data_IF_425122576289
#
_entry.id   IF_425122576289
#
_cell.length_a   1.000
_cell.length_b   1.000
_cell.length_c   1.000
_cell.angle_alpha   90.00
_cell.angle_beta   90.00
_cell.angle_gamma   90.00
#
_symmetry.space_group_name_H-M   'P 1'
#
loop_
_entity.id
_entity.type
_entity.pdbx_description
1 polymer ?
#
# COMPACT_ATOMS: atom_id res chain seq x y z
N UNK A 1 24.86 -40.18 33.40
CA UNK A 1 24.46 -38.46 34.02
C UNK A 1 23.78 -37.39 32.88
N UNK A 2 22.50 -36.92 32.70
CA UNK A 2 22.34 -36.27 31.44
C UNK A 2 22.49 -34.91 31.98
N UNK A 3 22.78 -34.02 31.39
CA UNK A 3 23.07 -32.63 31.55
C UNK A 3 22.39 -32.00 30.25
N UNK A 4 20.86 -31.85 30.62
CA UNK A 4 19.72 -30.92 29.90
C UNK A 4 20.39 -29.15 30.32
N UNK A 5 20.70 -28.73 28.82
CA UNK A 5 21.35 -27.52 28.60
C UNK A 5 19.69 -27.19 28.14
N UNK A 6 18.80 -26.32 28.99
CA UNK A 6 17.78 -25.80 28.45
C UNK A 6 18.31 -24.51 27.76
N UNK A 7 17.25 -24.43 26.61
CA UNK A 7 17.81 -23.61 25.51
C UNK A 7 16.85 -22.56 25.90
N UNK A 8 17.72 -21.46 26.32
CA UNK A 8 17.02 -20.13 27.22
C UNK A 8 16.39 -19.65 26.12
N UNK A 9 14.40 -19.27 25.91
CA UNK A 9 14.03 -19.01 25.04
C UNK A 9 14.39 -17.45 24.66
N UNK A 10 15.15 -16.64 25.78
CA UNK A 10 15.19 -15.48 25.50
C UNK A 10 15.70 -14.53 24.55
N UNK A 11 16.79 -15.62 23.79
CA UNK A 11 17.58 -14.91 22.69
C UNK A 11 17.21 -15.15 21.56
N UNK A 12 16.29 -15.85 21.35
CA UNK A 12 15.38 -16.06 19.60
C UNK A 12 14.77 -14.87 19.40
N UNK A 13 15.72 -13.92 17.76
CA UNK A 13 15.62 -13.51 17.24
C UNK A 13 14.28 -12.34 17.61
N UNK A 14 14.91 -10.95 17.45
CA UNK A 14 14.08 -9.93 17.52
C UNK A 14 13.11 -10.01 16.57
N UNK A 15 11.77 -10.41 16.87
CA UNK A 15 10.58 -10.27 15.82
C UNK A 15 10.07 -8.81 16.57
N UNK A 16 9.43 -8.37 15.99
CA UNK A 16 8.68 -6.48 16.18
C UNK A 16 7.00 -7.00 16.86
N UNK A 17 7.45 -8.62 16.98
CA UNK A 17 5.85 -8.81 17.37
C UNK A 17 5.80 -10.33 18.25
N UNK A 18 5.36 -10.96 18.95
CA UNK A 18 5.42 -12.08 19.24
C UNK A 18 4.86 -13.46 18.31
N UNK A 19 5.52 -14.64 18.57
CA UNK A 19 5.44 -15.69 17.89
C UNK A 19 4.14 -16.34 17.65
N UNK A 20 3.61 -15.99 18.87
CA UNK A 20 2.09 -16.79 19.36
C UNK A 20 2.27 -18.81 19.29
N UNK A 21 3.44 -18.76 19.31
CA UNK A 21 3.76 -20.54 19.11
C UNK A 21 3.24 -21.20 20.21
N UNK A 22 2.82 -22.12 19.55
CA UNK A 22 1.60 -23.24 20.09
C UNK A 22 0.13 -22.76 20.86
N UNK A 23 -0.15 -21.56 20.26
CA UNK A 23 -1.85 -20.96 20.25
C UNK A 23 -2.58 -20.40 19.19
N UNK A 24 -2.66 -22.01 18.51
CA UNK A 24 -3.54 -21.78 16.91
C UNK A 24 -4.48 -20.88 16.94
N UNK A 25 -5.80 -21.19 18.17
CA UNK A 25 -6.61 -20.51 18.19
C UNK A 25 -6.52 -18.83 18.19
N UNK A 26 -5.08 -18.37 18.52
CA UNK A 26 -4.52 -16.54 18.52
C UNK A 26 -4.22 -16.17 17.11
N UNK A 27 -3.67 -17.44 16.67
CA UNK A 27 -2.96 -17.51 15.07
C UNK A 27 -4.08 -17.17 14.32
N UNK A 28 -4.73 -17.71 14.45
CA UNK A 28 -6.19 -17.79 13.05
C UNK A 28 -6.92 -16.57 13.42
N UNK A 29 -7.20 -15.90 14.78
CA UNK A 29 -7.86 -14.71 15.40
C UNK A 29 -6.95 -13.36 14.70
N UNK A 30 -5.60 -13.32 14.55
CA UNK A 30 -5.09 -12.23 14.30
C UNK A 30 -4.94 -12.51 12.73
N UNK A 31 -4.77 -13.25 12.03
CA UNK A 31 -4.81 -13.90 10.29
C UNK A 31 -6.47 -13.18 10.28
N UNK A 32 -7.27 -13.64 10.75
CA UNK A 32 -8.30 -13.05 10.62
C UNK A 32 -8.70 -11.37 10.59
N UNK A 33 -8.27 -10.81 11.51
CA UNK A 33 -8.11 -9.21 11.68
C UNK A 33 -7.24 -8.55 11.06
N UNK A 34 -6.01 -9.45 10.84
CA UNK A 34 -4.82 -8.83 9.33
C UNK A 34 -6.09 -8.63 8.06
N UNK A 35 -6.38 -9.49 7.68
CA UNK A 35 -7.32 -9.60 6.67
C UNK A 35 -8.57 -8.48 6.25
N UNK A 36 -9.55 -8.27 7.99
CA UNK A 36 -9.90 -7.55 7.41
C UNK A 36 -9.55 -6.14 7.76
N UNK A 37 -8.62 -6.04 8.42
CA UNK A 37 -7.57 -4.31 8.24
C UNK A 37 -7.26 -4.47 6.92
N UNK A 38 -6.82 -5.36 6.15
CA UNK A 38 -6.13 -5.15 4.57
C UNK A 38 -7.48 -4.67 3.94
N UNK A 39 -8.57 -5.38 4.36
CA UNK A 39 -10.04 -4.99 3.34
C UNK A 39 -9.87 -3.66 3.63
N UNK A 40 -10.51 -3.22 4.93
CA UNK A 40 -11.02 -1.81 5.28
C UNK A 40 -9.73 -0.95 4.73
N UNK A 41 -8.29 -0.75 5.31
CA UNK A 41 -7.31 0.12 5.08
C UNK A 41 -6.93 0.04 3.47
N UNK A 42 -6.72 -1.31 2.57
CA UNK A 42 -5.76 -0.58 1.78
C UNK A 42 -6.73 -1.01 0.75
N UNK A 43 -8.14 -1.88 0.36
CA UNK A 43 -8.69 -1.93 -0.81
C UNK A 43 -10.01 -1.44 -0.68
N UNK A 44 -10.28 -1.12 0.21
CA UNK A 44 -11.97 -0.38 0.20
C UNK A 44 -11.82 0.97 -0.42
N UNK A 45 -12.56 1.37 -1.21
CA UNK A 45 -12.91 2.39 -1.65
C UNK A 45 -11.51 3.12 -2.64
N UNK A 46 -11.12 1.62 -3.29
CA UNK A 46 -10.14 2.44 -4.25
C UNK A 46 -11.22 2.63 -5.71
N UNK A 47 -10.98 3.01 -6.63
CA UNK A 47 -11.30 3.55 -7.82
C UNK A 47 -10.65 3.69 -8.86
N UNK A 48 -10.63 3.18 -10.25
CA UNK A 48 -9.48 3.47 -11.48
C UNK A 48 -8.94 4.44 -11.72
N UNK A 49 -8.30 5.14 -12.16
CA UNK A 49 -8.16 6.00 -12.49
C UNK A 49 -6.64 5.86 -13.47
N UNK A 50 -6.90 6.11 -15.32
CA UNK A 50 -5.64 5.95 -15.98
C UNK A 50 -5.23 7.23 -16.40
N UNK A 51 -4.11 7.32 -16.08
CA UNK A 51 -3.17 8.37 -16.52
C UNK A 51 -3.21 9.18 -17.71
N UNK A 52 -3.99 10.11 -17.67
CA UNK A 52 -3.86 10.88 -19.09
C UNK A 52 -2.76 11.39 -20.04
N UNK A 53 -2.11 10.87 -19.43
CA UNK A 53 -0.43 11.12 -20.43
C UNK A 53 0.56 10.39 -20.55
N UNK A 54 0.55 9.16 -19.81
CA UNK A 54 1.41 7.55 -19.94
C UNK A 54 0.25 6.74 -19.79
N UNK A 55 -0.83 6.81 -19.91
CA UNK A 55 -1.85 5.47 -19.86
C UNK A 55 -1.41 3.89 -18.97
N UNK A 56 -1.24 4.81 -17.33
CA UNK A 56 -0.91 3.69 -17.03
C UNK A 56 -2.10 3.82 -15.95
N UNK A 57 -2.23 2.91 -15.50
CA UNK A 57 -3.93 2.49 -14.98
C UNK A 57 -3.69 2.34 -13.58
N UNK A 58 -4.21 3.08 -12.72
CA UNK A 58 -3.90 2.53 -10.95
C UNK A 58 -5.30 2.73 -10.22
N UNK A 59 -5.09 2.27 -8.90
CA UNK A 59 -6.33 2.43 -8.29
C UNK A 59 -5.79 3.70 -7.03
N UNK A 60 -7.40 4.47 -7.11
CA UNK A 60 -6.77 5.60 -6.11
C UNK A 60 -8.00 5.63 -5.39
N UNK A 61 -7.84 6.36 -4.34
CA UNK A 61 -8.75 6.38 -2.67
C UNK A 61 -8.40 7.87 -2.49
N UNK A 62 -9.38 8.97 -2.59
CA UNK A 62 -9.60 10.23 -2.39
C UNK A 62 -9.47 10.24 -0.72
N UNK A 63 -8.84 10.11 0.53
CA UNK A 63 -9.00 9.90 1.64
C UNK A 63 -9.54 11.52 2.35
N UNK A 64 -8.95 12.76 2.10
CA UNK A 64 -9.42 13.62 1.74
C UNK A 64 -9.00 14.92 0.51
N UNK A 65 -9.30 16.15 0.85
CA UNK A 65 -8.88 16.88 -0.90
C UNK A 65 -7.41 16.60 -0.74
N UNK A 66 -6.00 16.64 0.60
CA UNK A 66 -4.86 16.85 0.61
C UNK A 66 -4.28 15.43 0.52
N UNK A 67 -5.67 14.71 0.84
CA UNK A 67 -4.40 13.02 1.27
C UNK A 67 -4.79 12.10 0.04
N UNK A 68 -4.11 11.67 -0.64
CA UNK A 68 -4.25 10.60 -1.65
C UNK A 68 -3.74 8.88 -1.56
N UNK A 69 -4.51 8.10 -1.59
CA UNK A 69 -3.79 6.90 -2.05
C UNK A 69 -3.83 6.07 -3.13
N UNK A 70 -2.85 5.81 -3.47
CA UNK A 70 -2.32 5.72 -4.70
C UNK A 70 -1.82 3.75 -4.67
N UNK A 71 -2.61 3.12 -5.63
CA UNK A 71 -2.28 1.69 -5.62
C UNK A 71 -1.52 1.46 -7.29
N UNK A 72 -0.38 0.79 -7.67
CA UNK A 72 -0.12 0.48 -8.57
C UNK A 72 -0.26 -1.08 -9.28
N UNK A 73 -0.99 -0.79 -9.96
CA UNK A 73 -2.01 -2.52 -10.56
C UNK A 73 -0.66 -3.31 -11.41
N UNK A 74 0.67 -2.62 -11.81
CA UNK A 74 1.13 -2.84 -12.59
C UNK A 74 2.15 -2.25 -12.44
N UNK A 75 3.77 -2.39 -13.17
CA UNK A 75 5.19 -1.79 -12.80
C UNK A 75 5.40 -0.81 -13.45
N UNK A 76 5.35 0.70 -12.54
CA UNK A 76 4.96 2.23 -13.45
C UNK A 76 6.92 2.25 -14.63
N UNK A 77 7.30 1.35 -14.22
CA UNK A 77 8.22 1.97 -15.31
C UNK A 77 8.05 1.26 -16.71
N UNK A 78 6.83 0.35 -16.87
CA UNK A 78 6.50 -0.11 -17.88
C UNK A 78 5.76 0.99 -19.26
N UNK A 79 5.03 1.78 -18.29
CA UNK A 79 4.18 2.77 -19.22
C UNK A 79 4.41 4.03 -18.67
N UNK A 80 4.80 4.50 -17.24
CA UNK A 80 5.38 5.98 -16.96
C UNK A 80 6.68 6.97 -17.46
N UNK A 81 6.59 7.71 -18.55
CA UNK A 81 7.67 7.88 -19.06
C UNK A 81 8.78 8.45 -17.33
N UNK A 82 8.21 9.60 -16.61
CA UNK A 82 8.62 9.56 -15.22
C UNK A 82 9.53 8.13 -14.40
N UNK A 83 8.89 7.51 -14.32
CA UNK A 83 9.45 6.32 -13.94
C UNK A 83 10.55 5.64 -15.10
N UNK A 84 10.02 5.75 -16.46
CA UNK A 84 11.25 5.25 -17.23
C UNK A 84 12.77 5.79 -17.08
N UNK A 85 12.47 7.19 -16.92
CA UNK A 85 13.46 8.16 -16.66
C UNK A 85 14.26 7.48 -15.61
N UNK A 86 13.53 7.82 -14.44
CA UNK A 86 14.33 7.57 -12.83
C UNK A 86 15.51 6.46 -13.16
N UNK A 87 14.86 5.40 -13.62
CA UNK A 87 15.44 4.08 -13.86
C UNK A 87 16.29 4.31 -14.90
N UNK A 88 16.46 5.00 -15.75
CA UNK A 88 17.44 5.86 -17.08
C UNK A 88 19.02 5.81 -16.06
N UNK A 89 18.38 7.41 -15.15
CA UNK A 89 18.93 8.09 -14.73
C UNK A 89 20.00 7.32 -13.22
N UNK A 90 19.27 6.11 -12.90
CA UNK A 90 20.10 4.83 -12.13
C UNK A 90 19.41 4.90 -10.73
N UNK A 91 18.07 6.10 -10.46
CA UNK A 91 17.24 6.09 -9.55
C UNK A 91 16.20 4.68 -9.39
N UNK A 92 16.29 4.07 -8.47
CA UNK A 92 14.68 3.85 -7.87
C UNK A 92 13.53 3.89 -7.78
N UNK A 93 12.47 3.25 -8.93
CA UNK A 93 10.84 3.90 -8.52
C UNK A 93 10.59 3.92 -7.11
N UNK A 94 11.23 3.39 -6.22
CA UNK A 94 10.37 3.22 -4.74
C UNK A 94 11.10 4.87 -4.17
N UNK A 95 11.64 5.36 -4.63
CA UNK A 95 12.20 6.97 -4.38
C UNK A 95 12.10 7.95 -5.67
N UNK A 96 11.16 7.92 -6.03
CA UNK A 96 10.25 8.72 -6.82
C UNK A 96 9.09 8.80 -6.12
N UNK A 97 8.41 10.30 -5.64
CA UNK A 97 6.92 10.73 -5.40
C UNK A 97 6.06 10.43 -6.42
N UNK A 98 6.11 9.96 -7.46
CA UNK A 98 4.86 9.45 -8.10
C UNK A 98 5.05 10.11 -9.85
N UNK A 99 4.46 10.05 -10.36
CA UNK A 99 3.96 10.72 -11.43
C UNK A 99 3.46 12.29 -11.67
N UNK A 100 3.85 13.22 -11.49
CA UNK A 100 3.07 14.45 -11.85
C UNK A 100 1.77 14.61 -12.61
N UNK A 101 1.94 14.00 -13.80
CA UNK A 101 0.85 13.48 -14.80
C UNK A 101 -0.31 13.13 -14.17
N UNK A 102 -0.49 11.85 -13.34
CA UNK A 102 -1.15 11.25 -12.91
C UNK A 102 -1.96 11.88 -11.44
N UNK A 103 -1.13 12.67 -11.11
CA UNK A 103 -1.84 13.58 -10.26
C UNK A 103 -2.49 14.52 -10.35
N UNK A 104 -2.32 15.19 -12.00
CA UNK A 104 -3.42 16.00 -12.59
C UNK A 104 -4.01 15.08 -13.38
N UNK A 105 -4.32 14.07 -13.33
CA UNK A 105 -5.21 13.19 -13.61
C UNK A 105 -6.77 12.86 -12.67
N UNK A 106 -5.80 12.69 -11.38
CA UNK A 106 -6.67 12.27 -10.62
C UNK A 106 -7.41 13.83 -9.83
N UNK A 107 -6.49 14.93 -9.92
CA UNK A 107 -7.44 16.16 -9.61
C UNK A 107 -8.30 16.37 -10.63
N UNK A 108 -8.21 16.26 -11.67
CA UNK A 108 -9.71 16.36 -13.25
C UNK A 108 -10.33 15.04 -12.94
N UNK A 109 -10.29 13.78 -12.45
CA UNK A 109 -11.33 13.08 -11.90
C UNK A 109 -12.07 12.97 -10.62
N UNK A 110 -11.33 14.00 -9.58
CA UNK A 110 -12.32 14.44 -8.44
C UNK A 110 -13.24 16.04 -8.77
N UNK A 111 -12.65 16.69 -9.73
CA UNK A 111 -13.51 17.41 -10.50
C UNK A 111 -14.58 17.03 -11.36
N UNK A 112 -14.78 16.37 -11.89
CA UNK A 112 -15.39 16.09 -12.81
C UNK A 112 -16.59 14.78 -11.81
N UNK A 113 -16.15 14.32 -10.43
CA UNK A 113 -16.99 14.00 -9.85
C UNK A 113 -16.62 11.92 -10.01
N UNK A 114 -15.97 12.01 -10.67
CA UNK A 114 -15.82 10.35 -10.92
C UNK A 114 -14.98 9.56 -9.95
N UNK A 115 -14.18 10.76 -9.36
CA UNK A 115 -13.77 10.23 -7.64
C UNK A 115 -13.79 10.82 -6.66
N UNK A 116 -14.63 10.29 -5.87
CA UNK A 116 -15.17 10.50 -4.33
C UNK A 116 -14.36 10.72 -3.41
N UNK A 117 -14.42 12.10 -2.79
CA UNK A 117 -13.76 12.73 -1.59
C UNK A 117 -14.57 12.04 -0.66
N UNK A 118 -13.64 10.97 0.13
CA UNK A 118 -14.35 10.47 1.64
C UNK A 118 -13.82 11.52 2.91
N UNK A 119 -14.10 12.22 2.43
CA UNK A 119 -14.02 13.23 4.15
C UNK A 119 -14.78 12.94 4.90
N UNK A 120 -14.83 12.52 6.14
CA UNK A 120 -15.72 12.31 6.54
C UNK A 120 -16.23 13.78 7.18
N UNK A 121 -15.30 14.61 7.65
CA UNK A 121 -15.35 15.99 7.91
C UNK A 121 -16.54 16.65 7.34
N UNK A 122 -16.97 16.31 5.88
CA UNK A 122 -17.28 17.37 4.84
C UNK A 122 -18.72 16.65 4.44
N UNK A 123 -19.18 15.28 5.11
CA UNK A 123 -20.37 14.41 4.52
C UNK A 123 -21.66 15.20 5.70
#
# INVERSE_FOLDING_TARGET
MSASIGTDARWARWAKAPDFAGQTERLEAIAAQTIEDKHEYLDSGLQEVDCKACGACVLVRKNTYKHTSVQWTSDPALRCHNFKEAIASGQSTALKDGCPKLHDSIADAVRDGTITVRDPEVS
#
